data_IF_377437312960
#
_entry.id   IF_377437312960
#
_cell.length_a   1.000
_cell.length_b   1.000
_cell.length_c   1.000
_cell.angle_alpha   90.00
_cell.angle_beta   90.00
_cell.angle_gamma   90.00
#
_symmetry.space_group_name_H-M   'P 1'
#
loop_
_entity.id
_entity.type
_entity.pdbx_description
1 polymer ?
#
# COMPACT_ATOMS: atom_id res chain seq x y z
N UNK A 1 -47.73 -61.98 -16.00
CA UNK A 1 -48.02 -61.17 -15.35
C UNK A 1 -47.16 -60.65 -14.37
N UNK A 2 -46.84 -58.79 -14.66
CA UNK A 2 -46.32 -58.33 -13.55
C UNK A 2 -45.04 -58.53 -13.16
N UNK A 3 -44.00 -57.56 -13.37
CA UNK A 3 -42.48 -57.37 -13.09
C UNK A 3 -41.58 -57.36 -12.24
N UNK A 4 -40.65 -57.21 -11.49
CA UNK A 4 -39.55 -57.23 -10.55
C UNK A 4 -39.61 -55.68 -9.67
N UNK A 5 -39.66 -56.36 -8.27
CA UNK A 5 -39.82 -55.05 -7.43
C UNK A 5 -38.00 -54.53 -7.66
N UNK A 6 -37.93 -53.58 -7.68
CA UNK A 6 -36.88 -52.93 -7.38
C UNK A 6 -36.65 -52.93 -6.43
N UNK A 7 -34.87 -52.90 -6.29
CA UNK A 7 -34.58 -51.28 -5.10
C UNK A 7 -35.21 -50.54 -4.41
N UNK A 8 -35.81 -50.28 -3.22
CA UNK A 8 -35.97 -49.73 -2.30
C UNK A 8 -35.90 -50.59 -1.01
N UNK A 9 -34.74 -50.64 -0.21
CA UNK A 9 -34.05 -50.33 1.18
C UNK A 9 -32.94 -49.83 1.44
N UNK A 10 -32.79 -48.50 0.71
CA UNK A 10 -31.63 -47.46 0.99
C UNK A 10 -32.21 -46.38 1.85
N UNK A 11 -33.41 -46.30 1.55
CA UNK A 11 -34.11 -45.12 1.03
C UNK A 11 -34.50 -44.41 2.81
N UNK A 12 -34.27 -44.81 3.99
CA UNK A 12 -34.65 -45.34 5.30
C UNK A 12 -33.70 -45.27 6.21
N UNK A 13 -32.53 -44.06 5.95
CA UNK A 13 -32.03 -43.72 7.00
C UNK A 13 -31.65 -41.78 6.60
N UNK A 14 -31.74 -41.62 5.29
CA UNK A 14 -31.95 -40.05 5.11
C UNK A 14 -32.55 -39.35 5.21
N UNK A 15 -34.38 -39.95 5.57
CA UNK A 15 -35.43 -38.99 5.67
C UNK A 15 -35.14 -38.53 7.35
N UNK A 16 -34.56 -38.94 8.50
CA UNK A 16 -33.88 -38.54 9.94
C UNK A 16 -33.24 -36.85 9.64
N UNK A 17 -32.33 -36.96 9.08
CA UNK A 17 -31.31 -36.06 8.56
C UNK A 17 -32.28 -34.72 8.29
N UNK A 18 -33.11 -34.96 7.35
CA UNK A 18 -34.00 -33.86 6.70
C UNK A 18 -34.82 -33.12 7.87
N UNK A 19 -35.01 -32.99 8.98
CA UNK A 19 -35.75 -33.19 9.74
C UNK A 19 -35.51 -32.26 11.04
N UNK A 20 -34.40 -32.39 11.17
CA UNK A 20 -33.65 -31.62 12.24
C UNK A 20 -32.95 -30.17 11.66
N UNK A 21 -32.83 -29.88 10.39
CA UNK A 21 -31.95 -28.78 9.63
C UNK A 21 -33.41 -27.89 9.05
N UNK A 22 -34.25 -27.96 9.33
CA UNK A 22 -35.24 -27.45 8.59
C UNK A 22 -36.25 -26.25 8.97
N UNK A 23 -35.26 -25.30 8.56
CA UNK A 23 -36.05 -23.79 9.42
C UNK A 23 -35.87 -23.30 10.72
N UNK A 24 -34.31 -22.82 11.02
CA UNK A 24 -34.15 -21.10 11.59
C UNK A 24 -32.72 -20.48 10.99
N UNK A 25 -33.35 -19.62 10.22
CA UNK A 25 -32.00 -18.73 10.14
C UNK A 25 -30.45 -19.00 9.97
N UNK A 26 -30.56 -19.51 8.53
CA UNK A 26 -29.38 -19.59 7.76
C UNK A 26 -29.40 -17.69 7.74
N UNK A 27 -28.67 -17.63 8.99
CA UNK A 27 -28.10 -15.81 9.26
C UNK A 27 -26.99 -15.65 7.64
N UNK A 28 -27.77 -15.13 6.82
CA UNK A 28 -27.45 -14.48 5.76
C UNK A 28 -25.83 -14.75 5.68
N UNK A 29 -25.04 -15.59 4.31
CA UNK A 29 -23.93 -14.55 4.09
C UNK A 29 -24.54 -12.77 4.02
N UNK A 30 -22.92 -12.33 4.29
CA UNK A 30 -23.06 -10.54 4.14
C UNK A 30 -23.03 -10.91 2.94
N UNK A 31 -23.87 -10.14 1.94
CA UNK A 31 -23.70 -10.12 0.11
C UNK A 31 -22.96 -9.01 0.39
N UNK A 32 -21.67 -9.08 -0.41
CA UNK A 32 -20.80 -8.23 -0.92
C UNK A 32 -20.94 -7.94 -2.39
N UNK A 33 -22.17 -8.52 -2.59
CA UNK A 33 -22.98 -8.41 -3.89
C UNK A 33 -22.21 -8.64 -5.27
N UNK A 34 -20.56 -9.37 -5.17
CA UNK A 34 -19.09 -9.87 -5.74
C UNK A 34 -19.27 -10.81 -5.80
N UNK A 35 -19.20 -11.51 -6.85
CA UNK A 35 -19.03 -13.38 -7.19
C UNK A 35 -16.73 -13.18 -6.67
N UNK A 36 -16.61 -14.04 -6.08
CA UNK A 36 -15.48 -14.26 -5.93
C UNK A 36 -14.10 -13.99 -7.24
N UNK A 37 -13.85 -12.66 -7.93
CA UNK A 37 -12.80 -11.90 -9.17
C UNK A 37 -11.59 -12.92 -8.81
N UNK A 38 -11.61 -13.97 -9.92
CA UNK A 38 -10.25 -14.42 -10.22
C UNK A 38 -9.14 -13.69 -9.86
N UNK A 39 -7.91 -14.14 -9.13
CA UNK A 39 -6.64 -13.11 -8.60
C UNK A 39 -7.16 -11.98 -8.05
N UNK A 40 -8.63 -11.66 -7.74
CA UNK A 40 -8.56 -10.51 -7.08
C UNK A 40 -8.45 -10.72 -5.23
N UNK A 41 -7.39 -9.94 -4.69
CA UNK A 41 -7.91 -10.05 -3.29
C UNK A 41 -8.04 -8.45 -3.04
N UNK A 42 -9.41 -8.16 -2.24
CA UNK A 42 -9.83 -6.91 -1.89
C UNK A 42 -9.34 -6.70 -0.69
N UNK A 43 -8.91 -5.55 0.16
CA UNK A 43 -8.21 -5.37 1.32
C UNK A 43 -8.69 -4.32 2.11
N UNK A 44 -9.06 -4.07 3.08
CA UNK A 44 -9.11 -2.50 3.92
C UNK A 44 -7.75 -2.95 5.45
N UNK A 45 -7.60 -1.71 5.16
CA UNK A 45 -6.36 -1.03 6.23
C UNK A 45 -7.00 -0.05 7.15
N UNK A 46 -7.19 0.10 8.12
CA UNK A 46 -7.33 1.28 9.45
C UNK A 46 -6.30 0.94 10.35
N UNK A 47 -5.73 2.29 11.02
CA UNK A 47 -4.44 2.59 11.51
C UNK A 47 -3.50 2.20 11.66
N UNK A 48 -3.05 1.34 10.25
CA UNK A 48 -1.56 0.83 10.00
C UNK A 48 -0.56 1.11 9.96
N UNK A 49 0.34 1.14 10.63
CA UNK A 49 1.90 1.56 10.20
C UNK A 49 2.58 0.33 9.34
N UNK A 50 2.48 0.15 7.77
CA UNK A 50 3.20 -0.29 7.06
C UNK A 50 4.61 0.15 6.78
N UNK A 51 5.57 -0.91 7.55
CA UNK A 51 6.96 -1.60 6.69
C UNK A 51 7.05 -1.88 5.49
N UNK A 52 7.22 -1.14 4.75
CA UNK A 52 7.86 -1.66 3.51
C UNK A 52 9.40 -2.20 3.46
N UNK A 53 9.79 -1.52 4.38
CA UNK A 53 11.62 -1.83 5.14
C UNK A 53 11.31 -1.39 6.26
N UNK A 54 12.38 -1.69 7.03
CA UNK A 54 12.70 -1.18 8.39
C UNK A 54 12.55 0.24 8.67
N UNK A 55 13.18 0.99 8.06
CA UNK A 55 13.23 2.41 7.98
C UNK A 55 12.52 3.00 7.26
N UNK A 56 11.26 2.13 6.17
CA UNK A 56 10.63 3.37 5.17
C UNK A 56 8.86 2.52 5.90
N UNK A 57 8.28 3.57 6.42
CA UNK A 57 6.79 3.47 7.36
C UNK A 57 6.13 4.43 6.48
N UNK A 58 4.87 3.06 5.84
CA UNK A 58 3.62 4.36 5.66
C UNK A 58 2.60 4.18 6.69
N UNK A 59 2.20 5.27 7.00
CA UNK A 59 1.01 5.87 8.18
C UNK A 59 -0.16 5.71 7.16
N UNK A 60 -0.74 4.14 7.31
CA UNK A 60 -2.18 4.35 7.12
C UNK A 60 -3.36 4.87 7.56
N UNK A 61 -3.66 5.99 7.71
CA UNK A 61 -5.26 5.97 8.48
C UNK A 61 -6.38 5.52 8.08
N UNK A 62 -6.37 5.31 6.97
CA UNK A 62 -7.42 4.16 6.03
C UNK A 62 -6.85 4.06 4.95
N UNK A 63 -7.27 2.80 4.01
CA UNK A 63 -6.65 2.80 2.92
C UNK A 63 -7.66 1.26 2.22
N UNK A 64 -8.51 1.44 1.40
CA UNK A 64 -9.04 0.35 0.59
C UNK A 64 -8.43 -0.12 -0.95
N UNK A 65 -8.65 -0.96 -1.21
CA UNK A 65 -8.57 -1.69 -2.69
C UNK A 65 -8.25 -3.09 -2.93
N UNK A 66 -7.12 -3.07 -4.26
CA UNK A 66 -7.67 -4.41 -4.62
C UNK A 66 -5.49 -4.60 -4.83
N UNK A 67 -5.53 -6.16 -4.21
CA UNK A 67 -4.80 -6.78 -4.95
C UNK A 67 -4.86 -7.12 -6.17
N UNK A 68 -4.49 -6.97 -7.31
CA UNK A 68 -4.51 -7.64 -8.96
C UNK A 68 -3.10 -9.35 -9.35
N UNK A 69 -3.60 -10.08 -8.73
CA UNK A 69 -2.30 -11.41 -9.10
C UNK A 69 -2.08 -10.97 -10.37
N UNK A 70 -1.24 -11.46 -10.95
CA UNK A 70 -0.64 -11.13 -12.60
C UNK A 70 -0.70 -12.42 -13.16
N UNK A 71 -1.13 -13.75 -12.31
CA UNK A 71 -1.24 -14.73 -12.65
C UNK A 71 -2.34 -15.37 -11.87
N UNK A 72 -3.51 -15.27 -12.43
CA UNK A 72 -4.76 -15.49 -11.31
C UNK A 72 -5.09 -17.24 -10.95
N UNK A 73 -4.34 -18.08 -11.41
CA UNK A 73 -3.88 -19.43 -10.79
C UNK A 73 -3.08 -19.57 -9.64
N UNK A 74 -2.67 -18.67 -9.36
CA UNK A 74 -1.70 -18.45 -8.30
C UNK A 74 -2.53 -17.88 -7.23
N UNK A 75 -2.60 -18.40 -5.70
CA UNK A 75 -2.89 -17.58 -4.47
C UNK A 75 -1.42 -16.26 -4.45
N UNK A 76 -2.33 -15.83 -3.96
CA UNK A 76 -1.45 -14.77 -3.33
C UNK A 76 -0.72 -14.65 -1.77
N UNK A 77 0.42 -14.16 -2.50
CA UNK A 77 1.33 -14.43 -0.81
C UNK A 77 2.23 -12.93 -1.17
N UNK A 78 2.07 -12.60 0.57
CA UNK A 78 2.47 -11.16 0.85
C UNK A 78 3.82 -10.82 0.34
N UNK A 79 4.66 -11.76 0.61
CA UNK A 79 6.39 -11.71 0.07
C UNK A 79 6.36 -11.91 -1.39
N UNK A 80 5.80 -12.31 -1.94
CA UNK A 80 5.84 -12.22 -3.62
C UNK A 80 5.62 -11.11 -4.12
N UNK A 81 6.34 -9.76 -3.67
CA UNK A 81 5.86 -8.54 -4.41
C UNK A 81 6.25 -8.45 -5.96
N UNK A 82 6.90 -9.70 -6.67
CA UNK A 82 6.75 -9.40 -7.84
C UNK A 82 5.59 -10.01 -8.74
N UNK A 83 4.62 -10.71 -8.32
CA UNK A 83 3.30 -11.54 -8.59
C UNK A 83 2.27 -10.69 -8.76
N UNK A 84 1.94 -9.66 -8.37
CA UNK A 84 0.69 -8.82 -8.04
C UNK A 84 0.79 -7.21 -8.26
N UNK A 85 -0.39 -6.54 -8.61
CA UNK A 85 0.01 -5.35 -8.31
C UNK A 85 -1.33 -4.72 -7.16
N UNK A 86 -1.05 -3.48 -6.42
CA UNK A 86 -2.09 -2.95 -5.85
C UNK A 86 -2.37 -1.29 -6.55
N UNK A 87 -3.93 -1.53 -6.46
CA UNK A 87 -4.97 -0.94 -6.84
C UNK A 87 -5.51 -0.25 -6.02
N UNK A 88 -5.23 1.37 -5.19
CA UNK A 88 -5.94 2.26 -4.31
C UNK A 88 -7.03 2.33 -4.82
N UNK A 89 -8.09 2.12 -4.10
CA UNK A 89 -9.41 2.56 -4.28
C UNK A 89 -9.62 3.54 -3.63
N UNK A 90 -9.16 3.66 -2.53
CA UNK A 90 -9.19 5.42 -1.75
C UNK A 90 -8.62 5.05 -0.34
N UNK A 91 -8.76 6.17 0.51
CA UNK A 91 -8.29 6.31 1.40
C UNK A 91 -7.14 7.29 2.08
N UNK A 92 -6.33 7.73 3.22
CA UNK A 92 -5.72 8.49 3.09
C UNK A 92 -4.29 7.58 4.12
N UNK A 93 -2.94 7.87 3.05
CA UNK A 93 -1.74 7.41 3.49
C UNK A 93 -0.92 8.55 4.34
N UNK A 94 0.13 8.58 5.27
CA UNK A 94 1.20 9.69 5.55
C UNK A 94 2.64 8.83 5.47
N UNK A 95 3.51 9.86 5.18
CA UNK A 95 4.81 9.53 4.86
C UNK A 95 5.55 10.68 5.84
N UNK A 96 6.61 10.53 6.79
CA UNK A 96 7.16 11.14 7.53
C UNK A 96 8.51 11.36 6.25
N UNK A 97 9.71 12.60 7.20
CA UNK A 97 10.42 12.93 6.15
C UNK A 97 11.84 11.80 5.72
N UNK A 98 11.94 11.35 7.13
CA UNK A 98 12.87 10.16 6.96
C UNK A 98 12.55 9.10 5.94
N UNK A 99 11.37 8.61 6.50
CA UNK A 99 11.01 7.58 5.53
C UNK A 99 10.85 8.18 3.67
N UNK A 100 10.26 9.14 3.53
CA UNK A 100 10.42 9.37 2.20
C UNK A 100 11.62 9.45 1.79
N UNK A 101 12.80 10.28 2.80
CA UNK A 101 14.41 10.10 2.02
C UNK A 101 14.99 8.86 1.80
N UNK A 102 14.44 8.04 2.61
CA UNK A 102 15.00 6.58 2.49
C UNK A 102 14.22 6.26 1.43
N UNK A 103 13.26 5.99 1.15
CA UNK A 103 12.51 5.76 -0.16
C UNK A 103 12.99 6.02 -1.42
N UNK A 104 13.59 7.76 -1.43
CA UNK A 104 14.17 8.15 -2.17
C UNK A 104 15.34 7.73 -2.85
N UNK A 105 15.84 7.54 -1.61
CA UNK A 105 17.74 7.34 -1.92
C UNK A 105 17.50 5.34 -2.45
N UNK A 106 16.90 4.80 -1.67
CA UNK A 106 16.62 3.38 -1.69
C UNK A 106 15.96 2.86 -3.40
N UNK A 107 15.12 3.99 -4.05
CA UNK A 107 14.14 3.34 -4.90
C UNK A 107 14.61 3.88 -6.28
N UNK A 108 14.72 5.44 -6.32
CA UNK A 108 15.44 6.64 -7.30
C UNK A 108 16.27 6.78 -7.26
N UNK A 109 17.22 7.00 -6.97
CA UNK A 109 18.26 7.89 -6.49
C UNK A 109 19.45 6.23 -7.74
N UNK A 110 19.28 5.20 -7.34
CA UNK A 110 20.42 4.09 -7.82
C UNK A 110 20.69 4.55 -9.29
N UNK A 111 21.62 5.34 -9.57
CA UNK A 111 22.08 4.85 -11.17
C UNK A 111 21.88 6.33 -11.24
N UNK A 112 21.57 7.33 -10.83
CA UNK A 112 21.35 8.69 -10.98
C UNK A 112 22.86 9.51 -10.69
N UNK A 113 22.68 10.70 -11.41
CA UNK A 113 23.62 11.83 -10.58
C UNK A 113 23.47 12.47 -9.26
N UNK A 114 22.33 12.27 -9.31
CA UNK A 114 21.90 12.51 -7.54
C UNK A 114 21.56 11.77 -6.58
N UNK A 115 22.61 12.08 -5.35
CA UNK A 115 23.12 11.41 -4.23
C UNK A 115 22.48 11.72 -2.73
N UNK A 116 22.26 10.88 -1.92
CA UNK A 116 22.24 11.12 -0.49
C UNK A 116 20.78 12.09 -0.38
N UNK A 117 19.88 12.34 -0.76
CA UNK A 117 18.28 13.33 -0.55
C UNK A 117 18.22 13.20 0.65
N UNK A 118 18.06 14.33 1.43
CA UNK A 118 17.46 14.34 2.72
C UNK A 118 16.40 15.68 2.94
N UNK A 119 14.87 15.10 2.65
CA UNK A 119 14.22 15.82 3.02
C UNK A 119 13.73 16.27 4.63
N UNK A 120 13.24 17.48 4.79
CA UNK A 120 12.79 18.46 5.56
C UNK A 120 11.07 18.45 5.34
N UNK A 121 10.35 18.91 6.51
CA UNK A 121 9.09 19.63 5.95
C UNK A 121 8.95 20.58 6.88
N UNK A 122 8.04 21.97 6.62
CA UNK A 122 8.61 22.70 7.16
C UNK A 122 7.18 23.58 6.86
N UNK A 123 5.93 23.91 7.61
CA UNK A 123 4.97 24.26 7.78
C UNK A 123 4.38 23.51 5.50
N UNK A 124 4.18 24.60 5.36
CA UNK A 124 3.67 24.02 3.88
C UNK A 124 4.93 23.84 2.65
N UNK A 125 6.20 24.05 2.98
CA UNK A 125 6.90 23.84 2.44
C UNK A 125 7.72 22.52 2.56
N UNK A 126 8.73 22.08 1.44
CA UNK A 126 9.63 20.49 1.45
C UNK A 126 10.87 21.25 1.25
N UNK A 127 11.55 21.27 2.04
CA UNK A 127 13.26 21.29 1.80
C UNK A 127 13.74 19.78 1.38
N UNK A 128 14.35 20.10 0.42
CA UNK A 128 15.00 18.78 0.15
C UNK A 128 16.88 19.25 -0.28
N UNK A 129 17.62 18.24 -0.04
CA UNK A 129 18.83 19.00 0.15
C UNK A 129 19.63 17.16 -0.61
N UNK A 130 20.68 17.56 -1.39
CA UNK A 130 20.85 15.93 -2.07
C UNK A 130 22.68 16.43 -2.83
N UNK A 131 23.44 15.66 -2.87
CA UNK A 131 24.89 16.22 -3.59
C UNK A 131 24.37 15.89 -4.88
N UNK A 132 25.19 16.45 -6.19
CA UNK A 132 25.22 15.97 -7.48
C UNK A 132 26.10 15.63 -7.87
N UNK A 133 26.68 14.57 -8.48
CA UNK A 133 27.90 14.06 -9.06
C UNK A 133 28.06 14.36 -10.54
N UNK A 134 29.19 15.15 -10.64
CA UNK A 134 29.22 15.90 -12.25
C UNK A 134 30.89 15.96 -12.70
N UNK A 135 31.04 15.13 -13.17
CA UNK A 135 32.37 15.07 -14.15
C UNK A 135 33.53 14.65 -12.61
N UNK A 136 33.10 13.59 -11.66
CA UNK A 136 33.92 13.33 -10.31
C UNK A 136 33.86 14.53 -9.67
N UNK A 137 33.06 15.41 -9.94
CA UNK A 137 32.63 17.06 -8.57
C UNK A 137 31.31 16.74 -7.88
N UNK A 138 31.59 16.54 -6.50
CA UNK A 138 30.21 16.57 -5.93
C UNK A 138 29.99 17.94 -5.19
N UNK A 139 28.62 18.15 -5.54
CA UNK A 139 28.42 19.67 -5.85
C UNK A 139 27.15 19.48 -4.78
N UNK A 140 26.89 19.96 -3.43
CA UNK A 140 25.91 20.03 -2.65
C UNK A 140 24.44 21.03 -3.29
N UNK A 141 23.49 20.42 -2.91
CA UNK A 141 22.05 21.44 -3.88
C UNK A 141 21.27 21.42 -2.98
N UNK A 142 20.37 22.82 -2.56
CA UNK A 142 19.52 22.69 -1.49
C UNK A 142 17.77 23.00 -2.50
N UNK A 143 17.22 22.43 -2.47
CA UNK A 143 15.80 22.68 -3.13
C UNK A 143 14.76 23.40 -1.62
N UNK A 144 13.87 24.35 -1.90
CA UNK A 144 12.61 23.88 -1.26
C UNK A 144 11.54 24.67 -1.76
N UNK A 145 10.84 24.01 -2.22
CA UNK A 145 9.27 23.57 -3.21
C UNK A 145 7.82 23.47 -2.29
N UNK A 146 7.16 24.36 -2.81
CA UNK A 146 5.51 23.70 -2.09
C UNK A 146 5.19 22.55 -3.34
N UNK A 147 4.08 22.04 -2.42
CA UNK A 147 3.44 20.80 -2.63
C UNK A 147 1.99 20.92 -3.40
N UNK A 148 1.55 20.16 -4.15
CA UNK A 148 0.48 20.36 -4.67
C UNK A 148 0.23 19.32 -5.71
N UNK A 149 -1.26 18.79 -5.87
CA UNK A 149 -1.51 17.89 -7.06
C UNK A 149 -1.44 18.49 -8.26
N UNK A 150 -1.00 17.96 -9.43
CA UNK A 150 -1.81 18.13 -10.94
C UNK A 150 -3.09 18.49 -11.20
N UNK A 151 -3.44 18.74 -12.10
CA UNK A 151 -4.45 18.50 -13.08
C UNK A 151 -4.48 16.95 -13.47
N UNK A 152 -3.21 16.73 -13.63
CA UNK A 152 -2.86 15.19 -14.66
C UNK A 152 -2.78 14.07 -13.47
N UNK A 153 -2.83 14.68 -11.77
CA UNK A 153 -3.31 13.29 -10.67
C UNK A 153 -1.50 13.24 -10.65
N UNK A 154 -0.94 13.84 -10.98
CA UNK A 154 0.73 14.06 -10.28
C UNK A 154 0.97 14.53 -9.36
N UNK A 155 2.35 14.41 -7.95
CA UNK A 155 2.57 15.07 -7.17
C UNK A 155 3.72 16.02 -8.07
N UNK A 156 3.02 17.66 -7.54
CA UNK A 156 4.02 18.86 -7.82
C UNK A 156 5.02 19.41 -7.35
N UNK A 157 6.10 19.62 -7.29
CA UNK A 157 6.63 20.43 -6.46
C UNK A 157 7.28 21.89 -7.48
N UNK A 158 6.56 22.57 -6.81
CA UNK A 158 6.96 23.74 -7.89
C UNK A 158 8.15 24.37 -6.37
N UNK A 159 8.81 24.79 -7.15
CA UNK A 159 10.44 25.37 -7.00
C UNK A 159 10.02 26.50 -5.94
N UNK A 160 10.60 27.08 -5.16
CA UNK A 160 10.53 28.17 -4.52
C UNK A 160 11.75 29.19 -4.89
N UNK A 161 12.92 28.18 -4.36
CA UNK A 161 13.98 28.34 -4.01
C UNK A 161 14.86 27.24 -4.67
N UNK A 162 16.40 27.56 -5.45
CA UNK A 162 17.23 26.43 -5.52
C UNK A 162 18.77 26.72 -5.13
N UNK A 163 19.46 26.38 -4.34
CA UNK A 163 20.72 27.16 -3.81
C UNK A 163 21.85 25.75 -4.11
N UNK A 164 22.80 26.28 -4.69
CA UNK A 164 23.83 25.67 -4.67
C UNK A 164 25.49 26.35 -3.69
N UNK A 165 26.46 25.10 -3.28
CA UNK A 165 27.11 25.96 -2.24
C UNK A 165 28.49 26.65 -3.00
N UNK A 166 28.64 25.70 -4.20
CA UNK A 166 30.49 26.21 -5.16
C UNK A 166 29.56 26.80 -6.58
N UNK A 167 28.34 27.70 -7.09
CA UNK A 167 28.21 28.38 -8.49
C UNK A 167 28.72 29.20 -7.88
N UNK A 168 29.31 30.16 -7.78
CA UNK A 168 29.83 31.52 -7.37
C UNK A 168 30.61 31.72 -9.17
N UNK A 169 30.66 31.32 -9.94
CA UNK A 169 32.13 30.84 -11.15
C UNK A 169 31.18 30.71 -12.67
N UNK A 170 29.63 30.70 -12.79
CA UNK A 170 29.13 30.88 -13.81
C UNK A 170 27.96 31.92 -13.84
N UNK A 171 28.10 32.92 -14.02
CA UNK A 171 26.28 34.36 -13.85
C UNK A 171 25.34 33.58 -14.31
N UNK A 172 24.83 31.98 -14.27
CA UNK A 172 23.61 31.53 -14.94
C UNK A 172 22.54 31.44 -14.01
N UNK A 173 22.40 31.43 -12.55
CA UNK A 173 22.00 31.70 -11.52
C UNK A 173 21.52 32.39 -10.99
N UNK A 174 21.93 33.92 -10.28
CA UNK A 174 21.62 34.83 -10.16
C UNK A 174 20.69 35.86 -10.73
N UNK A 175 19.32 35.89 -10.60
CA UNK A 175 17.97 36.68 -10.49
C UNK A 175 16.97 36.37 -11.50
N UNK A 176 16.93 34.81 -11.74
CA UNK A 176 15.62 34.72 -12.44
C UNK A 176 15.12 33.08 -11.99
N UNK A 177 13.74 33.33 -12.60
CA UNK A 177 13.00 32.07 -12.58
C UNK A 177 13.73 30.81 -12.97
N UNK A 178 14.47 30.08 -12.05
CA UNK A 178 15.79 28.87 -12.92
C UNK A 178 14.57 27.89 -13.12
N UNK A 179 14.71 27.51 -14.72
CA UNK A 179 13.74 26.36 -15.56
C UNK A 179 15.22 25.24 -14.76
N UNK A 180 14.34 24.33 -13.47
CA UNK A 180 15.26 22.92 -13.45
C UNK A 180 15.45 22.38 -14.55
N UNK A 181 14.95 22.83 -15.57
CA UNK A 181 14.72 21.98 -16.73
C UNK A 181 16.45 22.07 -16.96
N UNK A 182 17.07 23.07 -16.90
CA UNK A 182 18.44 23.22 -17.66
C UNK A 182 19.17 22.94 -16.75
N UNK A 183 18.91 23.15 -15.72
CA UNK A 183 19.95 22.47 -14.50
C UNK A 183 19.99 21.36 -14.30
N UNK A 184 18.83 20.12 -14.56
CA UNK A 184 18.29 18.72 -14.06
C UNK A 184 18.20 17.97 -15.22
N UNK A 185 19.64 17.51 -15.83
CA UNK A 185 18.59 16.43 -16.74
C UNK A 185 18.46 15.24 -15.60
N UNK A 186 17.42 14.78 -16.15
CA UNK A 186 16.81 13.71 -15.32
C UNK A 186 17.26 12.72 -15.98
N UNK A 187 17.71 11.26 -15.66
CA UNK A 187 17.50 10.23 -16.23
C UNK A 187 16.32 9.57 -16.64
N UNK A 188 16.73 9.38 -18.30
CA UNK A 188 15.59 8.53 -19.08
C UNK A 188 14.73 7.56 -18.23
N UNK A 189 13.65 7.21 -17.98
CA UNK A 189 12.82 5.62 -17.16
C UNK A 189 12.52 6.09 -15.70
N UNK A 190 12.79 7.07 -15.05
CA UNK A 190 12.13 7.24 -13.62
C UNK A 190 11.09 8.37 -13.41
N UNK A 191 10.44 7.82 -12.43
CA UNK A 191 9.17 8.65 -12.54
C UNK A 191 8.80 10.03 -12.05
N UNK A 192 9.85 10.70 -12.50
CA UNK A 192 10.09 12.15 -11.96
C UNK A 192 10.11 12.85 -13.63
N UNK A 193 9.24 14.25 -14.03
CA UNK A 193 9.69 14.71 -14.93
C UNK A 193 9.56 16.22 -14.65
N UNK A 194 10.28 17.21 -15.35
CA UNK A 194 10.55 18.79 -15.10
C UNK A 194 9.78 19.89 -15.98
N UNK A 195 8.73 20.54 -15.62
CA UNK A 195 8.77 21.28 -16.60
C UNK A 195 8.66 22.94 -16.30
N UNK A 196 9.41 23.78 -16.23
CA UNK A 196 9.83 25.06 -15.76
C UNK A 196 10.16 25.32 -14.53
N UNK A 197 9.41 25.75 -13.19
CA UNK A 197 10.44 25.71 -12.48
C UNK A 197 9.58 24.31 -11.45
N UNK A 198 8.55 23.51 -11.91
CA UNK A 198 7.62 22.48 -11.33
C UNK A 198 8.62 21.01 -11.08
N UNK A 199 8.75 20.27 -10.58
CA UNK A 199 9.09 19.12 -10.53
C UNK A 199 8.00 18.04 -11.12
N UNK A 200 7.49 17.16 -11.55
CA UNK A 200 6.44 16.23 -11.34
C UNK A 200 7.11 14.83 -11.21
N UNK A 201 6.10 14.21 -9.96
CA UNK A 201 6.38 13.19 -9.21
C UNK A 201 5.16 12.02 -9.62
N UNK A 202 5.82 10.71 -10.52
CA UNK A 202 4.53 10.02 -10.61
C UNK A 202 4.80 8.97 -9.00
N UNK A 203 3.17 9.30 -8.37
CA UNK A 203 3.47 7.93 -7.31
C UNK A 203 3.75 6.66 -7.32
N UNK A 204 3.15 6.06 -8.32
CA UNK A 204 3.02 5.19 -8.69
C UNK A 204 4.10 4.61 -9.30
N UNK A 205 5.35 4.32 -9.63
CA UNK A 205 6.53 4.83 -10.05
C UNK A 205 7.66 4.82 -8.98
N UNK A 206 7.33 5.77 -7.64
CA UNK A 206 8.32 5.67 -6.60
C UNK A 206 8.22 4.45 -6.03
N UNK A 207 7.05 3.93 -5.57
CA UNK A 207 6.89 2.81 -4.74
C UNK A 207 7.52 1.61 -5.30
N UNK A 208 8.60 0.84 -4.41
CA UNK A 208 8.74 -0.43 -5.31
C UNK A 208 7.87 -1.24 -5.36
N UNK A 209 8.02 -2.69 -5.95
CA UNK A 209 7.01 -3.53 -6.05
C UNK A 209 6.35 -4.33 -4.84
N UNK A 210 4.88 -4.60 -5.01
CA UNK A 210 3.86 -4.50 -5.99
C UNK A 210 4.27 -2.86 -6.22
N UNK A 211 3.56 -2.99 -7.58
CA UNK A 211 3.39 -1.35 -8.35
C UNK A 211 1.90 -0.83 -7.98
N UNK A 212 1.97 0.22 -7.26
CA UNK A 212 1.04 0.54 -7.00
C UNK A 212 0.27 1.83 -7.57
N UNK A 213 -1.02 1.61 -7.89
CA UNK A 213 -2.03 2.58 -8.79
C UNK A 213 -3.06 3.18 -7.77
N UNK A 214 -3.44 4.15 -7.95
CA UNK A 214 -4.42 5.03 -7.79
C UNK A 214 -4.65 6.36 -7.93
N UNK A 215 -5.58 6.58 -7.58
CA UNK A 215 -6.14 7.89 -8.23
C UNK A 215 -6.15 8.99 -7.01
N UNK A 216 -5.38 9.76 -6.88
CA UNK A 216 -4.77 10.95 -5.82
C UNK A 216 -5.85 11.94 -6.08
N UNK A 217 -6.11 12.19 -5.12
CA UNK A 217 -7.72 13.52 -4.62
C UNK A 217 -6.93 15.08 -3.96
N UNK A 218 -5.93 14.58 -3.50
CA UNK A 218 -5.27 15.71 -2.53
C UNK A 218 -3.39 15.18 -2.15
N UNK A 219 -2.93 16.08 -2.16
CA UNK A 219 -1.71 16.07 -1.93
C UNK A 219 -1.39 17.06 -0.83
N UNK A 220 -0.66 16.65 0.62
CA UNK A 220 -0.62 17.73 1.42
C UNK A 220 0.06 17.85 2.48
N UNK A 221 1.28 18.76 3.29
CA UNK A 221 1.44 18.36 3.86
C UNK A 221 0.78 18.89 5.40
N UNK A 222 0.78 17.72 6.64
CA UNK A 222 -0.04 17.54 7.54
C UNK A 222 0.31 17.25 8.52
N UNK A 223 0.73 18.00 10.00
CA UNK A 223 1.59 17.47 10.87
C UNK A 223 2.85 17.21 10.30
N UNK A 224 3.72 17.74 9.77
CA UNK A 224 5.30 17.49 9.32
C UNK A 224 5.13 16.10 8.43
N UNK A 225 4.27 15.70 7.79
CA UNK A 225 4.09 14.80 7.09
C UNK A 225 3.37 14.85 5.74
N UNK A 226 3.95 14.16 5.09
CA UNK A 226 3.04 14.10 3.06
C UNK A 226 2.46 13.07 3.49
N UNK A 227 1.03 13.66 3.49
CA UNK A 227 -0.47 13.12 3.16
C UNK A 227 -0.68 12.98 1.76
N UNK A 228 -0.88 11.74 1.45
CA UNK A 228 -1.55 11.72 -0.01
C UNK A 228 -3.45 11.00 0.37
N UNK A 229 -3.78 11.53 0.06
CA UNK A 229 -5.29 11.12 -0.07
C UNK A 229 -5.97 10.35 -1.51
N UNK A 230 -6.54 9.69 -1.66
CA UNK A 230 -7.16 8.35 -2.52
C UNK A 230 -8.52 8.82 -2.90
N UNK A 231 -9.23 9.32 -4.19
CA UNK A 231 -10.18 9.10 -4.55
C UNK A 231 -11.00 7.48 -4.39
N UNK A 232 -11.99 7.74 -4.12
CA UNK A 232 -13.26 6.53 -3.80
C UNK A 232 -14.00 6.36 -2.29
N UNK A 233 -14.99 5.56 -2.13
CA UNK A 233 -15.37 5.01 -1.26
C UNK A 233 -15.55 3.60 -1.85
N UNK A 234 -15.34 2.60 -0.57
CA UNK A 234 -16.01 0.92 -0.66
C UNK A 234 -16.15 0.35 0.21
N UNK A 235 -17.59 0.17 0.18
CA UNK A 235 -18.54 -0.64 1.56
C UNK A 235 -17.45 -1.48 2.52
N UNK A 236 -17.10 -1.13 4.01
CA UNK A 236 -16.12 -1.80 4.56
C UNK A 236 -16.96 -3.40 4.91
N UNK A 237 -16.07 -4.87 4.75
CA UNK A 237 -16.99 -6.28 5.34
C UNK A 237 -17.35 -6.18 6.86
N UNK A 238 -18.04 -6.83 7.46
CA UNK A 238 -17.87 -7.06 8.79
C UNK A 238 -16.31 -7.69 9.16
N UNK A 239 -16.10 -6.81 10.06
CA UNK A 239 -14.71 -7.71 10.91
C UNK A 239 -15.01 -8.97 11.53
N UNK A 240 -14.19 -9.56 11.52
CA UNK A 240 -14.33 -11.50 11.97
C UNK A 240 -14.26 -11.03 13.74
N UNK A 241 -13.32 -9.65 14.27
CA UNK A 241 -13.47 -9.31 15.31
C UNK A 241 -13.79 -7.67 15.55
N UNK A 242 -14.22 -6.98 16.39
CA UNK A 242 -14.49 -5.68 16.52
C UNK A 242 -12.49 -5.16 16.77
N UNK A 243 -12.30 -4.52 15.99
CA UNK A 243 -10.96 -3.96 16.58
C UNK A 243 -10.30 -2.20 15.76
N UNK A 244 -9.88 -1.53 16.31
CA UNK A 244 -9.17 0.07 16.20
C UNK A 244 -8.63 -0.09 15.20
N UNK A 245 -7.87 -0.63 14.95
CA UNK A 245 -6.87 -1.21 13.82
C UNK A 245 -6.79 -2.22 13.43
N UNK A 246 -6.82 -2.10 12.21
CA UNK A 246 -6.63 -3.95 11.69
C UNK A 246 -6.18 -3.77 9.96
N UNK A 247 -6.02 -4.80 9.65
CA UNK A 247 -5.68 -5.61 8.14
C UNK A 247 -6.80 -6.21 7.95
N UNK A 248 -7.51 -6.55 6.53
CA UNK A 248 -8.71 -7.30 6.36
C UNK A 248 -8.37 -7.49 4.77
N UNK A 249 -8.64 -8.59 4.72
CA UNK A 249 -8.62 -9.37 3.13
C UNK A 249 -9.69 -10.31 2.78
N UNK A 250 -10.39 -10.01 1.50
CA UNK A 250 -11.11 -10.72 0.99
C UNK A 250 -10.71 -11.11 -0.21
N UNK A 251 -11.46 -12.17 -1.05
CA UNK A 251 -11.66 -12.75 -2.30
C UNK A 251 -10.45 -13.97 -2.50
N UNK A 252 -10.09 -14.06 -3.65
CA UNK A 252 -8.75 -14.95 -4.08
C UNK A 252 -8.16 -15.73 -3.32
N UNK A 253 -7.68 -16.63 -3.53
CA UNK A 253 -6.76 -17.83 -2.73
C UNK A 253 -5.66 -17.28 -1.90
N UNK A 254 -5.72 -17.03 -0.75
CA UNK A 254 -4.27 -16.88 -0.15
C UNK A 254 -3.11 -17.58 0.41
N UNK A 255 -1.58 -17.65 0.57
CA UNK A 255 -1.31 -18.10 1.04
C UNK A 255 -0.86 -17.51 2.51
N UNK A 256 0.26 -18.23 3.35
CA UNK A 256 0.74 -17.50 4.41
C UNK A 256 1.47 -18.53 5.10
N UNK A 257 3.05 -18.66 4.67
CA UNK A 257 3.72 -19.29 5.36
C UNK A 257 2.94 -21.11 4.21
N UNK A 258 2.71 -21.79 5.34
CA UNK A 258 1.81 -23.20 4.40
C UNK A 258 0.53 -23.09 5.06
N UNK A 259 -0.12 -22.25 4.97
CA UNK A 259 -1.51 -22.29 5.20
C UNK A 259 -2.06 -21.67 3.99
N UNK A 260 -2.99 -22.49 3.24
CA UNK A 260 -3.88 -21.91 2.19
C UNK A 260 -5.16 -21.62 2.70
N UNK A 261 -5.40 -20.29 2.02
CA UNK A 261 -6.79 -19.83 2.76
C UNK A 261 -7.46 -20.07 1.15
N UNK A 262 -8.41 -20.37 0.70
CA UNK A 262 -9.36 -20.80 -0.43
C UNK A 262 -10.53 -19.47 0.09
N UNK A 263 -10.83 -18.74 -0.88
CA UNK A 263 -11.75 -17.81 -0.95
C UNK A 263 -11.12 -16.59 0.23
N UNK A 264 -10.21 -16.63 0.65
CA UNK A 264 -9.40 -16.04 1.93
C UNK A 264 -10.22 -15.27 2.29
N UNK A 265 -10.78 -15.23 3.74
CA UNK A 265 -11.44 -13.82 4.43
C UNK A 265 -10.45 -13.92 6.28
N UNK A 266 -9.63 -13.15 5.62
CA UNK A 266 -8.68 -12.79 6.56
C UNK A 266 -8.36 -11.80 7.50
N UNK A 267 -8.24 -11.61 8.71
CA UNK A 267 -8.23 -10.19 9.82
C UNK A 267 -7.49 -10.41 10.43
N UNK A 268 -6.28 -9.53 10.20
CA UNK A 268 -4.75 -9.31 10.95
C UNK A 268 -5.33 -7.96 12.12
N UNK A 269 -5.02 -8.24 13.64
CA UNK A 269 -5.17 -7.21 14.46
C UNK A 269 -3.69 -7.18 15.37
N UNK A 270 -3.63 -6.81 15.96
CA UNK A 270 -2.64 -6.29 17.28
C UNK A 270 -3.22 -7.52 18.52
N UNK A 271 -2.52 -7.73 19.06
CA UNK A 271 -2.40 -8.40 19.99
C UNK A 271 -2.84 -7.89 21.18
N UNK A 272 -1.98 -6.53 21.49
CA UNK A 272 -1.74 -5.41 22.43
C UNK A 272 -3.43 -4.41 22.60
N UNK A 273 -4.60 -4.00 22.67
CA UNK A 273 -5.35 -3.52 22.03
C UNK A 273 -4.78 -1.91 23.01
N UNK A 274 -4.13 -1.65 23.63
CA UNK A 274 -3.66 -0.57 24.22
C UNK A 274 -2.81 0.42 22.94
N UNK A 275 -2.53 -0.43 22.26
CA UNK A 275 -1.58 0.21 20.98
C UNK A 275 -2.84 0.95 20.16
N UNK A 276 -1.72 2.17 19.70
CA UNK A 276 -2.81 3.22 18.60
C UNK A 276 -2.88 2.68 17.07
N UNK A 277 -1.65 1.62 17.06
CA UNK A 277 -1.84 1.13 15.45
C UNK A 277 -1.26 -0.11 15.47
N UNK A 278 -1.46 -0.96 14.12
CA UNK A 278 -0.93 -1.89 14.07
C UNK A 278 0.34 -1.87 13.51
N UNK A 279 1.53 -2.53 13.93
CA UNK A 279 2.30 -2.40 12.82
C UNK A 279 2.66 -3.43 11.80
N UNK A 280 2.69 -3.60 11.24
CA UNK A 280 2.52 -4.86 9.95
C UNK A 280 3.95 -4.46 9.02
N UNK A 281 5.12 -5.30 8.86
CA UNK A 281 5.68 -5.35 8.08
C UNK A 281 5.66 -6.61 6.72
N UNK A 282 5.94 -6.04 5.45
CA UNK A 282 5.88 -6.94 4.71
C UNK A 282 7.13 -8.16 4.29
N UNK A 283 7.76 -8.01 5.11
CA UNK A 283 9.38 -8.68 4.86
C UNK A 283 9.39 -9.41 6.15
N UNK A 284 9.14 -8.55 7.51
CA UNK A 284 9.23 -9.42 8.65
C UNK A 284 7.59 -9.81 8.50
N UNK A 285 6.72 -10.09 8.10
CA UNK A 285 5.58 -10.41 8.36
C UNK A 285 5.94 -11.58 9.44
N UNK A 286 6.86 -13.04 8.84
CA UNK A 286 6.97 -14.16 9.18
C UNK A 286 6.99 -14.29 10.95
N UNK A 287 8.14 -13.41 11.51
CA UNK A 287 8.40 -13.09 12.38
C UNK A 287 7.11 -13.00 13.58
N UNK A 288 6.40 -12.19 13.19
CA UNK A 288 5.71 -11.39 13.57
C UNK A 288 4.42 -12.55 13.78
N UNK A 289 3.98 -13.55 13.01
CA UNK A 289 3.39 -14.69 12.90
C UNK A 289 3.86 -15.90 14.07
N UNK A 290 5.40 -16.18 14.05
CA UNK A 290 5.87 -16.90 14.72
C UNK A 290 5.62 -16.34 16.63
N UNK A 291 5.31 -15.46 16.53
CA UNK A 291 4.78 -14.99 18.13
C UNK A 291 3.41 -14.02 18.07
N UNK A 292 2.53 -14.56 17.64
CA UNK A 292 0.99 -14.60 17.28
C UNK A 292 0.25 -15.40 17.16
N UNK A 293 -1.35 -15.22 17.48
CA UNK A 293 -2.20 -15.81 17.34
C UNK A 293 -2.94 -16.15 16.32
N UNK A 294 -3.35 -17.63 15.63
CA UNK A 294 -4.12 -17.53 14.91
C UNK A 294 -5.19 -18.45 15.34
N UNK A 295 -6.64 -17.87 15.14
CA UNK A 295 -7.51 -18.58 15.44
C UNK A 295 -8.40 -18.56 14.47
N UNK A 296 -8.77 -19.78 13.88
CA UNK A 296 -10.22 -20.50 12.93
C UNK A 296 -11.47 -19.56 13.15
N UNK A 297 -12.59 -19.02 12.75
CA UNK A 297 -13.79 -18.34 12.75
C UNK A 297 -14.18 -19.57 11.80
N UNK A 298 -15.81 -19.34 12.52
CA UNK A 298 -16.94 -19.95 11.29
C UNK A 298 -16.34 -19.35 9.25
N UNK A 299 -16.78 -20.46 8.87
CA UNK A 299 -16.74 -20.08 7.20
C UNK A 299 -15.04 -20.07 6.87
N UNK A 300 -14.72 -20.42 7.58
CA UNK A 300 -13.06 -21.27 7.62
C UNK A 300 -12.83 -19.72 7.50
N UNK A 301 -12.88 -18.68 7.59
CA UNK A 301 -12.32 -17.30 8.17
C UNK A 301 -11.22 -17.59 9.25
N UNK A 302 -9.87 -16.76 8.74
CA UNK A 302 -8.89 -16.15 10.12
C UNK A 302 -8.51 -15.03 10.17
N UNK A 303 -8.56 -15.20 11.78
CA UNK A 303 -8.36 -14.06 12.74
C UNK A 303 -6.64 -14.25 13.30
N UNK A 304 -5.80 -13.32 12.84
CA UNK A 304 -4.80 -13.31 13.17
C UNK A 304 -4.29 -12.43 14.32
N UNK A 305 -4.09 -12.73 15.47
CA UNK A 305 -3.27 -11.19 16.41
C UNK A 305 -1.57 -11.74 16.29
N UNK A 306 -1.30 -10.28 15.53
CA UNK A 306 0.50 -10.01 16.14
C UNK A 306 0.65 -8.89 16.53
N UNK A 307 1.96 -8.96 17.55
CA UNK A 307 2.70 -8.16 18.32
C UNK A 307 3.06 -6.77 17.00
N UNK A 308 3.30 -5.90 17.58
CA UNK A 308 4.01 -4.70 16.97
C UNK A 308 6.06 -5.62 16.79
N UNK A 309 6.35 -5.06 15.82
CA UNK A 309 7.73 -4.78 15.71
C UNK A 309 8.85 -4.23 16.84
#
# INVERSE_FOLDING_TARGET
MKGPLGVQKQAIVFSAFAKAFGKTLIAGHPDFGEEPVPGCIRFWAKEVHLYLEPDIRLQIEDLFGNLIMRDPARAFAPEAKGDYDLRVEGGKIFLDAESLSNLLNRYLLPGTMIEKISIAFEGQTMKAEARINFRHVNLPISLESEISLSPEGRIALRTRKLSSANFLLSGLLRFFPVEIERVLKLPEGIPLSVSGDTLFVDAEGIIPRPKVFGCLKAVKLENERLALTYAGTVPKPPLLEPAPHYLMCVGHDMAIGKILLRDARLQVIQIDPEKRHLDFSLESYPCQLIEGIARLRPEDALLVSIPNL
#
